data_IF_426313913148
#
_entry.id   IF_426313913148
#
_cell.length_a   1.000
_cell.length_b   1.000
_cell.length_c   1.000
_cell.angle_alpha   90.00
_cell.angle_beta   90.00
_cell.angle_gamma   90.00
#
_symmetry.space_group_name_H-M   'P 1'
#
loop_
_entity.id
_entity.type
_entity.pdbx_description
1 polymer ?
#
# COMPACT_ATOMS: atom_id res chain seq x y z
N UNK A 1 25.81 -18.11 18.13
CA UNK A 1 25.00 -17.11 18.17
C UNK A 1 25.19 -15.28 18.17
N UNK A 2 25.82 -14.91 19.34
CA UNK A 2 26.15 -13.56 19.41
C UNK A 2 26.98 -13.04 18.12
N UNK A 3 28.12 -13.90 17.17
CA UNK A 3 28.53 -13.48 15.47
C UNK A 3 27.95 -13.12 14.61
N UNK A 4 26.72 -14.20 14.94
CA UNK A 4 25.75 -14.21 13.66
C UNK A 4 25.10 -13.02 13.18
N UNK A 5 24.43 -12.54 14.92
CA UNK A 5 23.38 -11.52 14.98
C UNK A 5 23.89 -10.08 14.37
N UNK A 6 25.64 -10.08 14.71
CA UNK A 6 25.93 -8.98 14.23
C UNK A 6 26.14 -8.82 12.81
N UNK A 7 26.13 -9.94 11.83
CA UNK A 7 26.16 -10.07 10.47
C UNK A 7 24.70 -9.88 9.73
N UNK A 8 23.96 -10.13 10.50
CA UNK A 8 22.48 -10.57 10.05
C UNK A 8 21.04 -9.59 11.10
N UNK A 9 21.60 -8.43 11.45
CA UNK A 9 20.87 -7.17 11.86
C UNK A 9 21.20 -6.23 11.39
N UNK A 10 19.92 -5.20 11.09
CA UNK A 10 20.08 -3.56 10.80
C UNK A 10 20.57 -2.58 11.24
N UNK A 11 21.73 -2.44 10.55
CA UNK A 11 22.78 -1.20 11.23
C UNK A 11 21.72 -0.04 11.36
N UNK A 12 22.60 0.61 12.59
CA UNK A 12 21.75 2.25 12.58
C UNK A 12 21.48 2.86 11.92
N UNK A 13 22.59 3.28 10.78
CA UNK A 13 22.38 3.83 9.69
C UNK A 13 21.32 3.77 8.70
N UNK A 14 21.33 2.43 8.38
CA UNK A 14 20.16 1.71 7.60
C UNK A 14 18.69 1.99 8.50
N UNK A 15 19.00 1.98 9.42
CA UNK A 15 17.51 2.18 10.40
C UNK A 15 17.09 3.83 10.03
N UNK A 16 17.77 4.38 10.48
CA UNK A 16 17.67 5.86 10.15
C UNK A 16 17.27 6.21 8.39
N UNK A 17 17.85 5.89 8.02
CA UNK A 17 17.14 5.70 5.90
C UNK A 17 15.45 5.05 5.50
N UNK A 18 15.33 4.11 6.56
CA UNK A 18 14.22 3.42 6.17
C UNK A 18 13.36 4.38 7.14
N UNK A 19 13.44 4.68 8.79
CA UNK A 19 12.69 6.21 9.48
C UNK A 19 11.82 6.81 8.62
N UNK A 20 13.15 7.76 7.68
CA UNK A 20 13.42 8.67 6.85
C UNK A 20 12.29 8.52 5.70
N UNK A 21 12.48 7.34 4.96
CA UNK A 21 11.34 6.93 3.53
C UNK A 21 10.23 7.10 4.29
N UNK A 22 9.90 6.06 5.59
CA UNK A 22 8.62 6.09 5.86
C UNK A 22 8.09 7.03 6.15
N UNK A 23 8.20 8.11 6.64
CA UNK A 23 8.05 9.87 7.35
C UNK A 23 7.92 10.13 5.81
N UNK A 24 8.45 10.00 4.53
CA UNK A 24 8.34 10.94 3.57
C UNK A 24 7.40 9.93 2.95
N UNK A 25 7.00 8.90 2.62
CA UNK A 25 5.72 7.94 2.01
C UNK A 25 4.82 8.20 3.00
N UNK A 26 4.59 8.29 4.27
CA UNK A 26 3.77 8.65 4.69
C UNK A 26 2.90 9.96 4.91
N UNK A 27 3.96 10.85 5.02
CA UNK A 27 3.42 12.73 4.53
C UNK A 27 3.16 12.26 3.31
N UNK A 28 3.38 11.83 2.38
CA UNK A 28 3.18 12.20 0.80
C UNK A 28 1.60 11.34 0.54
N UNK A 29 1.24 10.41 1.47
CA UNK A 29 0.00 9.77 1.45
C UNK A 29 -0.88 10.44 2.04
N UNK A 30 -1.00 11.19 3.07
CA UNK A 30 -1.50 11.67 3.93
C UNK A 30 -1.57 13.25 3.40
N UNK A 31 -0.89 13.52 2.20
CA UNK A 31 -0.91 15.09 1.47
C UNK A 31 -1.79 14.92 0.47
N UNK A 32 -2.31 13.53 0.25
CA UNK A 32 -3.14 13.60 -1.14
C UNK A 32 -4.37 14.09 -1.14
N UNK A 33 -4.87 14.94 -1.45
CA UNK A 33 -5.94 15.74 -1.72
C UNK A 33 -7.52 14.58 -1.93
N UNK A 34 -8.22 15.32 -1.47
CA UNK A 34 -9.52 14.33 -1.73
C UNK A 34 -9.80 14.61 -2.91
N UNK A 35 -10.28 13.00 -3.27
CA UNK A 35 -10.53 12.75 -5.16
C UNK A 35 -12.09 13.72 -5.56
N UNK A 36 -12.07 13.52 -6.54
CA UNK A 36 -13.88 13.63 -7.13
C UNK A 36 -14.91 12.36 -6.61
N UNK A 37 -15.86 12.63 -6.95
CA UNK A 37 -16.62 11.23 -6.81
C UNK A 37 -16.97 10.47 -7.99
N UNK A 38 -16.39 9.57 -8.31
CA UNK A 38 -16.59 8.94 -9.50
C UNK A 38 -17.35 7.04 -9.66
N UNK A 39 -17.55 7.18 -10.58
CA UNK A 39 -18.54 5.54 -10.60
C UNK A 39 -17.79 4.83 -11.34
N UNK A 40 -17.99 3.86 -9.93
CA UNK A 40 -17.10 2.66 -10.02
C UNK A 40 -16.95 1.57 -11.58
N UNK A 41 -18.37 1.54 -12.19
CA UNK A 41 -18.44 1.64 -13.57
C UNK A 41 -17.61 2.03 -14.89
N UNK A 42 -16.95 3.15 -14.06
CA UNK A 42 -16.03 4.12 -15.08
C UNK A 42 -14.35 4.22 -14.62
N UNK A 43 -14.06 3.38 -13.44
CA UNK A 43 -13.05 3.18 -12.71
C UNK A 43 -11.98 2.88 -13.95
N UNK A 44 -12.04 1.77 -14.72
CA UNK A 44 -11.18 1.08 -15.91
C UNK A 44 -10.47 1.89 -16.66
N UNK A 45 -11.95 2.49 -17.14
CA UNK A 45 -11.38 3.65 -18.48
C UNK A 45 -10.30 4.47 -17.50
N UNK A 46 -10.46 5.30 -15.83
CA UNK A 46 -9.78 6.12 -15.25
C UNK A 46 -8.46 5.32 -15.09
N UNK A 47 -8.22 4.63 -14.72
CA UNK A 47 -6.98 3.70 -14.44
C UNK A 47 -6.29 3.12 -15.45
N UNK A 48 -6.62 3.15 -17.14
CA UNK A 48 -5.98 2.90 -18.23
C UNK A 48 -5.42 4.42 -18.51
N UNK A 49 -5.95 5.55 -17.82
CA UNK A 49 -4.84 6.61 -18.34
C UNK A 49 -3.79 6.98 -17.63
N UNK A 50 -3.78 6.01 -16.49
CA UNK A 50 -2.17 6.24 -15.60
C UNK A 50 -1.55 4.96 -15.63
N UNK A 51 -1.56 3.84 -16.55
CA UNK A 51 -1.03 2.89 -16.66
C UNK A 51 -0.55 2.09 -15.84
N UNK A 52 -1.80 1.73 -14.46
CA UNK A 52 -2.17 1.12 -13.72
C UNK A 52 -3.06 -0.08 -13.77
N UNK A 53 -2.40 -1.17 -13.64
CA UNK A 53 -2.53 -2.54 -13.95
C UNK A 53 -3.34 -3.21 -12.89
N UNK A 54 -3.76 -3.66 -11.97
CA UNK A 54 -4.63 -3.85 -10.60
C UNK A 54 -4.85 -5.46 -11.20
N UNK A 55 -4.92 -6.33 -10.51
CA UNK A 55 -4.93 -7.60 -10.60
C UNK A 55 -6.17 -8.04 -9.96
N UNK A 56 -7.38 -7.40 -10.58
CA UNK A 56 -9.17 -7.27 -9.74
C UNK A 56 -9.82 -6.77 -11.32
N UNK A 57 -10.77 -7.93 -11.19
CA UNK A 57 -12.15 -7.69 -11.93
C UNK A 57 -13.13 -6.58 -11.05
N UNK A 58 -13.42 -5.66 -11.94
CA UNK A 58 -14.18 -4.38 -11.35
C UNK A 58 -15.70 -4.85 -11.86
N UNK A 59 -16.65 -4.30 -10.70
CA UNK A 59 -18.18 -4.74 -11.19
C UNK A 59 -18.48 -3.79 -11.87
N UNK A 60 -19.59 -4.28 -12.83
CA UNK A 60 -19.96 -3.02 -13.72
C UNK A 60 -21.39 -2.35 -13.27
N UNK A 61 -21.25 -2.30 -11.74
CA UNK A 61 -22.55 -1.96 -10.92
C UNK A 61 -22.56 -0.29 -11.14
N UNK A 62 -23.41 0.54 -10.84
CA UNK A 62 -23.66 2.12 -10.92
C UNK A 62 -23.10 3.14 -10.08
N UNK A 63 -22.22 1.94 -8.69
CA UNK A 63 -21.84 2.35 -7.12
C UNK A 63 -20.80 3.78 -7.26
N UNK A 64 -20.75 4.59 -6.33
CA UNK A 64 -20.16 5.90 -6.40
C UNK A 64 -19.11 5.27 -5.01
N UNK A 65 -17.44 6.05 -5.50
CA UNK A 65 -16.30 6.31 -4.54
C UNK A 65 -16.12 7.66 -4.57
N UNK A 66 -15.42 8.29 -3.40
CA UNK A 66 -14.43 9.00 -3.66
C UNK A 66 -13.70 8.66 -2.46
N UNK A 67 -12.27 9.08 -3.07
CA UNK A 67 -11.07 8.98 -2.21
C UNK A 67 -10.82 9.89 -1.10
N UNK A 68 -10.47 9.93 -0.26
CA UNK A 68 -10.08 10.61 0.81
C UNK A 68 -8.88 10.15 1.61
N UNK A 69 -7.84 11.04 1.86
CA UNK A 69 -6.56 10.69 2.48
C UNK A 69 -6.86 9.96 3.81
N UNK A 70 -6.05 8.91 3.91
CA UNK A 70 -5.76 8.44 5.24
C UNK A 70 -5.50 9.12 6.45
N UNK A 71 -5.98 9.16 7.54
CA UNK A 71 -5.75 9.75 8.85
C UNK A 71 -4.52 9.10 9.69
N UNK A 72 -4.68 7.51 9.37
CA UNK A 72 -4.14 6.79 10.60
C UNK A 72 -2.59 5.53 9.26
N UNK A 73 -1.67 5.45 9.40
CA UNK A 73 -0.43 4.81 8.72
C UNK A 73 0.37 4.61 10.15
N UNK A 74 0.66 3.38 9.93
CA UNK A 74 1.37 2.94 11.09
C UNK A 74 2.16 1.70 10.74
N UNK A 75 3.69 1.63 10.91
CA UNK A 75 4.56 0.82 10.59
C UNK A 75 3.89 -0.70 11.49
N UNK A 76 3.92 -1.96 10.73
CA UNK A 76 3.66 -3.22 11.33
C UNK A 76 4.78 -4.00 10.80
N UNK A 77 4.41 -5.40 11.67
CA UNK A 77 4.95 -6.41 11.23
C UNK A 77 7.03 -6.60 12.19
N UNK A 78 7.44 -7.11 11.72
CA UNK A 78 9.05 -7.38 12.50
C UNK A 78 10.03 -6.16 12.58
N UNK A 79 9.58 -4.97 11.67
CA UNK A 79 10.24 -3.91 12.09
C UNK A 79 10.03 -3.06 13.29
N UNK A 80 9.18 -3.05 13.71
CA UNK A 80 8.36 -2.95 14.91
C UNK A 80 8.88 -3.35 16.03
N UNK A 81 9.42 -4.67 16.46
CA UNK A 81 10.05 -5.63 17.46
C UNK A 81 11.36 -5.59 17.30
N UNK A 82 12.17 -4.96 16.58
CA UNK A 82 13.46 -5.10 15.97
C UNK A 82 14.23 -6.18 15.43
N UNK A 83 13.17 -7.38 15.38
CA UNK A 83 12.76 -8.13 14.70
C UNK A 83 13.37 -8.75 12.98
N UNK A 84 13.65 -7.75 12.57
CA UNK A 84 14.38 -7.90 10.99
C UNK A 84 15.84 -8.48 10.94
N UNK A 85 15.94 -9.29 10.00
CA UNK A 85 16.87 -10.22 10.00
C UNK A 85 17.57 -9.97 8.34
N UNK A 86 18.35 -9.45 7.97
CA UNK A 86 18.83 -8.77 6.79
C UNK A 86 19.74 -9.93 6.13
N UNK A 87 19.89 -10.76 5.17
CA UNK A 87 20.77 -11.89 4.62
C UNK A 87 21.74 -10.89 4.00
N UNK A 88 22.83 -11.77 4.86
CA UNK A 88 24.36 -11.27 4.77
C UNK A 88 24.62 -11.20 2.65
N UNK A 89 24.13 -11.27 2.09
CA UNK A 89 24.04 -11.52 0.71
C UNK A 89 23.33 -9.79 0.19
N UNK A 90 24.61 -9.03 -0.27
CA UNK A 90 24.01 -8.05 -0.96
C UNK A 90 22.25 -7.40 -1.75
N UNK A 91 21.37 -8.25 -1.88
CA UNK A 91 20.20 -8.70 -2.71
C UNK A 91 19.13 -9.05 -1.86
N UNK A 92 19.08 -8.77 -0.79
CA UNK A 92 17.53 -8.45 -0.10
C UNK A 92 16.84 -7.01 0.31
N UNK A 93 15.71 -6.62 -0.38
CA UNK A 93 15.16 -5.58 -0.29
C UNK A 93 14.69 -5.98 0.84
N UNK A 94 15.02 -5.16 1.92
CA UNK A 94 13.97 -5.25 3.06
C UNK A 94 12.44 -4.73 2.56
N UNK A 95 11.77 -5.83 3.34
CA UNK A 95 10.35 -5.00 3.07
C UNK A 95 9.26 -4.62 4.21
N UNK A 96 8.40 -3.79 4.49
CA UNK A 96 8.76 -3.35 5.60
C UNK A 96 7.11 -2.69 5.66
N UNK A 97 6.14 -3.39 6.58
CA UNK A 97 4.76 -3.40 6.15
C UNK A 97 4.38 -2.23 6.51
N UNK A 98 3.50 -1.43 5.99
CA UNK A 98 2.64 -0.23 5.84
C UNK A 98 1.68 -0.33 6.30
N UNK A 99 -0.01 -0.20 8.07
CA UNK A 99 -0.63 -0.36 7.84
C UNK A 99 -1.47 0.85 7.25
N UNK A 100 -2.39 1.49 5.95
CA UNK A 100 -2.91 2.21 5.95
C UNK A 100 -4.39 2.33 6.02
N UNK A 101 -5.05 3.15 7.11
CA UNK A 101 -6.82 2.76 6.99
C UNK A 101 -7.19 3.69 5.92
N UNK A 102 -8.25 2.88 5.44
CA UNK A 102 -9.09 3.51 5.03
C UNK A 102 -10.33 4.14 5.71
N UNK A 103 -10.49 5.60 5.72
CA UNK A 103 -11.53 6.33 6.33
C UNK A 103 -12.64 5.56 6.27
N UNK A 104 -13.57 5.53 7.29
CA UNK A 104 -14.69 5.21 7.22
C UNK A 104 -16.32 5.61 6.05
N UNK A 105 -15.90 6.53 6.23
CA UNK A 105 -16.70 7.62 5.17
C UNK A 105 -16.54 7.01 3.71
N UNK A 106 -15.64 6.79 3.27
CA UNK A 106 -15.29 5.76 2.37
C UNK A 106 -15.88 4.50 1.73
N UNK A 107 -16.39 4.08 2.74
CA UNK A 107 -16.71 2.63 2.92
C UNK A 107 -18.27 2.47 3.59
N UNK A 108 -18.93 1.56 2.36
CA UNK A 108 -20.65 1.66 3.06
C UNK A 108 -20.62 0.30 4.16
N UNK A 109 -21.86 -0.14 4.76
CA UNK A 109 -22.22 -0.77 5.48
C UNK A 109 -22.31 -2.45 5.01
N UNK A 110 -22.87 -2.02 3.63
CA UNK A 110 -23.06 -3.43 2.82
C UNK A 110 -21.69 -3.88 2.17
N UNK A 111 -21.21 -3.11 1.90
CA UNK A 111 -20.03 -3.38 1.16
C UNK A 111 -19.13 -4.37 1.22
N UNK A 112 -19.25 -5.40 2.13
CA UNK A 112 -19.00 -6.41 2.27
C UNK A 112 -19.51 -7.97 1.36
N UNK A 113 -20.70 -7.09 0.93
CA UNK A 113 -21.24 -8.12 0.10
C UNK A 113 -20.71 -7.74 -1.68
N UNK A 114 -20.75 -8.92 -2.21
CA UNK A 114 -19.83 -8.75 -3.94
C UNK A 114 -18.73 -8.04 -4.01
N UNK A 115 -18.22 -8.34 -3.47
CA UNK A 115 -16.77 -7.94 -3.10
C UNK A 115 -16.59 -6.57 -3.40
N UNK A 116 -17.52 -5.45 -2.97
CA UNK A 116 -17.62 -4.59 -3.23
C UNK A 116 -16.15 -3.56 -2.42
N UNK A 117 -16.20 -3.94 -1.28
CA UNK A 117 -14.94 -3.92 -0.24
C UNK A 117 -13.98 -3.96 -0.56
N UNK A 118 -13.67 -4.65 -1.60
CA UNK A 118 -12.38 -5.28 -2.56
C UNK A 118 -11.66 -4.23 -3.62
N UNK A 119 -12.34 -4.40 -4.19
CA UNK A 119 -12.78 -3.10 -5.56
C UNK A 119 -12.28 -1.79 -4.81
N UNK A 120 -13.47 -1.27 -3.73
CA UNK A 120 -13.11 0.07 -3.40
C UNK A 120 -11.67 0.28 -2.45
N UNK A 121 -11.43 -0.88 -1.59
CA UNK A 121 -9.74 -1.02 -1.53
C UNK A 121 -9.25 -1.00 -2.37
N UNK A 122 -8.89 -1.46 -4.05
CA UNK A 122 -8.06 -1.84 -4.99
C UNK A 122 -7.91 -0.50 -5.46
N UNK A 123 -9.24 0.36 -5.02
CA UNK A 123 -9.10 1.62 -5.78
C UNK A 123 -8.22 2.57 -5.11
N UNK A 124 -8.55 2.45 -3.65
CA UNK A 124 -7.91 3.42 -2.93
C UNK A 124 -6.18 3.20 -3.14
N UNK A 125 -5.92 1.98 -3.24
CA UNK A 125 -4.54 1.94 -3.92
C UNK A 125 -3.92 2.66 -5.38
N UNK A 126 -4.97 2.72 -5.84
CA UNK A 126 -4.59 3.43 -7.06
C UNK A 126 -4.56 4.63 -6.90
N UNK A 127 -5.78 5.51 -6.18
CA UNK A 127 -5.35 6.38 -5.97
C UNK A 127 -4.44 7.25 -5.22
N UNK A 128 -3.52 5.92 -4.54
CA UNK A 128 -2.25 6.38 -3.85
C UNK A 128 -1.06 6.29 -4.84
N UNK A 129 -0.84 5.14 -5.13
CA UNK A 129 0.10 4.91 -6.57
C UNK A 129 -0.31 5.93 -7.11
N UNK A 130 -0.73 6.61 -7.94
CA UNK A 130 -1.14 8.05 -8.73
C UNK A 130 -0.17 8.78 -8.42
N UNK A 131 -0.15 9.19 -7.02
CA UNK A 131 0.15 10.49 -6.32
C UNK A 131 1.98 9.97 -5.91
N UNK A 132 2.28 8.89 -5.94
CA UNK A 132 3.36 8.77 -5.37
C UNK A 132 4.67 9.16 -6.23
N UNK A 133 5.89 9.47 -5.96
CA UNK A 133 6.84 9.31 -7.22
C UNK A 133 8.04 8.22 -7.51
N UNK A 134 7.42 7.67 -6.64
CA UNK A 134 8.75 6.18 -6.18
C UNK A 134 8.61 5.37 -7.17
N UNK A 135 9.15 4.38 -7.65
CA UNK A 135 8.78 3.08 -8.40
C UNK A 135 7.44 2.20 -7.64
N UNK A 136 6.59 1.92 -8.33
CA UNK A 136 5.44 1.23 -7.67
C UNK A 136 5.24 0.04 -8.32
N UNK A 137 4.65 -0.94 -7.91
CA UNK A 137 4.25 -2.23 -7.89
C UNK A 137 3.17 -3.04 -7.26
N UNK A 138 1.61 -3.34 -7.61
CA UNK A 138 1.32 -4.20 -7.57
C UNK A 138 1.30 -5.23 -7.08
N UNK A 139 0.82 -6.04 -5.76
CA UNK A 139 0.80 -7.59 -6.22
C UNK A 139 0.16 -8.36 -4.96
N UNK A 140 -0.03 -9.35 -4.44
CA UNK A 140 -0.98 -10.03 -3.37
C UNK A 140 -0.35 -9.85 -2.08
N UNK A 141 -1.31 -10.25 -0.97
CA UNK A 141 -0.58 -10.16 0.35
C UNK A 141 -0.36 -11.59 0.25
N UNK A 142 0.75 -12.16 0.80
CA UNK A 142 1.04 -13.47 1.20
C UNK A 142 1.06 -13.91 -0.05
N UNK A 143 1.00 -13.78 -0.92
CA UNK A 143 0.98 -14.69 -2.52
C UNK A 143 -0.67 -15.51 -2.55
N UNK A 144 -1.49 -14.96 -1.62
CA UNK A 144 -2.71 -15.21 -1.53
C UNK A 144 -3.62 -15.12 -2.43
N UNK A 145 -4.28 -16.14 -2.88
CA UNK A 145 -5.65 -15.80 -3.88
C UNK A 145 -6.85 -15.29 -3.98
N UNK A 146 -6.94 -14.16 -2.32
CA UNK A 146 -7.72 -14.29 -2.27
C UNK A 146 -8.23 -12.59 -2.47
N UNK A 147 -7.54 -12.03 -3.70
CA UNK A 147 -7.98 -10.81 -4.26
C UNK A 147 -7.44 -9.24 -2.99
N UNK A 148 -6.55 -10.08 -2.13
CA UNK A 148 -6.09 -8.89 -1.14
C UNK A 148 -4.77 -8.19 -2.25
N UNK A 149 -5.36 -7.01 -2.97
CA UNK A 149 -3.95 -6.55 -3.96
C UNK A 149 -3.18 -5.18 -2.73
N UNK A 150 -1.95 -5.56 -2.74
CA UNK A 150 -1.20 -4.91 -2.10
C UNK A 150 -0.58 -3.72 -3.11
N UNK A 151 0.29 -2.48 -3.06
CA UNK A 151 0.95 -1.57 -3.01
C UNK A 151 2.62 -1.62 -2.86
N UNK A 152 3.32 -1.91 -3.76
CA UNK A 152 4.99 -2.24 -2.93
C UNK A 152 5.26 -0.75 -3.28
N UNK A 153 5.92 0.54 -3.18
CA UNK A 153 6.59 1.30 -2.54
C UNK A 153 8.20 1.21 -2.53
N UNK A 154 9.04 1.41 -3.70
CA UNK A 154 10.60 1.25 -3.59
C UNK A 154 11.30 2.84 -3.78
N UNK A 155 12.41 3.11 -3.09
CA UNK A 155 13.28 4.24 -2.82
C UNK A 155 13.55 3.99 -4.41
N UNK A 156 13.84 5.23 -4.75
CA UNK A 156 14.51 5.16 -6.31
C UNK A 156 15.87 5.12 -6.28
#
# INVERSE_FOLDING_TARGET
VNALLNEVTLKENQRIEIDQFIEEVSNELKSIPQGKIRHLSKMSEWLEKFDIKIPLSFSKMKKKFQFIPPTIIQVIGSYTYDGIIVKSSNKISTMIDLLVEIPRICIHKKDYLNNEYIEKRAIYLCYMAKRLKYSLEFSHLNDTTLNQAVLIVRSN
#
